data_IF_259787591891
#
_entry.id   IF_259787591891
#
_cell.length_a   1.000
_cell.length_b   1.000
_cell.length_c   1.000
_cell.angle_alpha   90.00
_cell.angle_beta   90.00
_cell.angle_gamma   90.00
#
_symmetry.space_group_name_H-M   'P 1'
#
loop_
_entity.id
_entity.type
_entity.pdbx_description
1 polymer ?
#
# COMPACT_ATOMS: atom_id res chain seq x y z
N UNK A 1 -40.35 -23.65 31.36
CA UNK A 1 -38.81 -23.68 31.30
C UNK A 1 -38.52 -23.57 30.46
N UNK A 2 -37.74 -24.30 29.31
CA UNK A 2 -36.80 -24.18 28.41
C UNK A 2 -36.79 -23.08 27.39
N UNK A 3 -38.29 -22.75 27.41
CA UNK A 3 -38.78 -21.96 26.19
C UNK A 3 -38.29 -20.40 27.18
N UNK A 4 -38.38 -20.11 27.63
CA UNK A 4 -38.02 -18.90 28.53
C UNK A 4 -36.77 -18.32 28.39
N UNK A 5 -35.79 -19.66 29.13
CA UNK A 5 -34.53 -19.46 28.85
C UNK A 5 -33.82 -19.00 27.42
N UNK A 6 -34.16 -19.58 26.57
CA UNK A 6 -34.13 -19.72 24.92
C UNK A 6 -34.25 -17.63 24.94
N UNK A 7 -35.51 -17.77 25.50
CA UNK A 7 -35.33 -16.24 25.14
C UNK A 7 -34.76 -14.85 25.54
N UNK A 8 -34.67 -15.56 27.10
CA UNK A 8 -33.67 -14.78 27.44
C UNK A 8 -32.03 -14.67 26.67
N UNK A 9 -31.57 -15.65 26.09
CA UNK A 9 -30.50 -15.68 25.57
C UNK A 9 -30.53 -15.15 24.08
N UNK A 10 -31.61 -14.95 23.75
CA UNK A 10 -31.69 -14.13 22.24
C UNK A 10 -31.68 -12.73 22.96
N UNK A 11 -32.62 -12.60 23.98
CA UNK A 11 -32.30 -10.58 23.96
C UNK A 11 -31.07 -10.70 24.53
N UNK A 12 -30.66 -10.96 25.59
CA UNK A 12 -28.99 -11.02 26.15
C UNK A 12 -28.29 -10.56 24.66
N UNK A 13 -28.23 -11.70 23.82
CA UNK A 13 -27.29 -11.27 22.37
C UNK A 13 -27.82 -10.43 21.67
N UNK A 14 -28.91 -9.94 21.64
CA UNK A 14 -29.17 -8.56 21.06
C UNK A 14 -28.78 -7.05 21.42
N UNK A 15 -28.92 -7.18 22.71
CA UNK A 15 -28.39 -6.27 23.23
C UNK A 15 -26.70 -6.13 23.31
N UNK A 16 -25.88 -6.85 23.82
CA UNK A 16 -24.54 -7.19 23.55
C UNK A 16 -24.19 -6.55 21.67
N UNK A 17 -24.39 -6.95 21.28
CA UNK A 17 -24.15 -6.84 19.56
C UNK A 17 -25.01 -5.02 19.26
N UNK A 18 -25.67 -4.70 20.23
CA UNK A 18 -25.85 -3.09 19.85
C UNK A 18 -25.06 -2.40 20.40
N UNK A 19 -24.42 -2.75 21.66
CA UNK A 19 -23.35 -1.79 22.35
C UNK A 19 -22.12 -1.84 21.55
N UNK A 20 -21.75 -3.12 21.29
CA UNK A 20 -20.67 -3.43 20.43
C UNK A 20 -20.71 -2.55 19.24
N UNK A 21 -21.66 -2.15 18.14
CA UNK A 21 -21.91 -1.90 17.16
C UNK A 21 -21.63 -0.12 17.59
N UNK A 22 -21.96 0.35 18.70
CA UNK A 22 -21.93 1.43 19.23
C UNK A 22 -20.72 2.24 19.40
N UNK A 23 -19.80 1.04 20.58
CA UNK A 23 -18.69 1.11 20.95
C UNK A 23 -17.20 1.33 19.62
N UNK A 24 -17.56 0.33 18.50
CA UNK A 24 -16.85 0.04 17.09
C UNK A 24 -17.14 1.57 16.62
N UNK A 25 -17.78 1.78 16.21
CA UNK A 25 -18.41 3.25 15.22
C UNK A 25 -17.33 4.16 15.93
N UNK A 26 -18.38 4.25 17.53
CA UNK A 26 -17.16 5.79 18.14
C UNK A 26 -15.81 5.75 18.12
N UNK A 27 -15.11 4.57 18.56
CA UNK A 27 -13.18 4.21 18.87
C UNK A 27 -13.12 4.42 17.08
N UNK A 28 -13.97 3.63 16.00
CA UNK A 28 -13.09 3.80 14.40
C UNK A 28 -12.94 5.56 14.21
N UNK A 29 -14.17 6.60 15.26
CA UNK A 29 -14.07 7.84 14.99
C UNK A 29 -12.83 8.77 15.44
N UNK A 30 -12.92 8.23 16.43
CA UNK A 30 -11.72 8.93 17.72
C UNK A 30 -9.86 8.23 17.04
N UNK A 31 -10.23 6.84 16.40
CA UNK A 31 -8.82 6.06 15.92
C UNK A 31 -8.55 6.99 14.64
N UNK A 32 -9.24 7.79 13.78
CA UNK A 32 -9.42 8.21 12.50
C UNK A 32 -9.12 9.79 12.91
N UNK A 33 -9.03 10.00 14.50
CA UNK A 33 -9.06 11.47 14.80
C UNK A 33 -7.82 11.89 15.06
N UNK A 34 -7.27 10.62 16.07
CA UNK A 34 -5.47 10.27 16.65
C UNK A 34 -4.75 10.34 15.17
N UNK A 35 -4.96 9.04 13.72
CA UNK A 35 -3.94 9.41 12.89
C UNK A 35 -4.33 10.64 12.46
N UNK A 36 -5.03 11.51 12.46
CA UNK A 36 -4.98 12.57 11.76
C UNK A 36 -3.88 13.50 12.36
N UNK A 37 -3.44 13.40 13.36
CA UNK A 37 -2.84 14.03 14.53
C UNK A 37 -1.39 13.57 14.03
N UNK A 38 -1.50 12.44 14.02
CA UNK A 38 0.07 11.56 13.57
C UNK A 38 -0.12 10.75 12.56
N UNK A 39 0.15 11.31 11.58
CA UNK A 39 -0.06 9.87 10.49
C UNK A 39 1.16 8.88 10.27
N UNK A 40 2.00 9.12 11.12
CA UNK A 40 3.08 8.24 11.24
C UNK A 40 3.35 7.45 11.87
N UNK A 41 2.05 7.65 12.70
CA UNK A 41 1.48 6.71 14.11
C UNK A 41 2.96 6.45 14.94
N UNK A 42 3.89 7.34 15.25
CA UNK A 42 4.86 7.04 15.77
C UNK A 42 4.86 7.63 17.15
N UNK A 43 5.36 7.00 18.37
CA UNK A 43 5.42 7.32 19.51
C UNK A 43 4.60 7.05 20.97
N UNK A 44 5.34 6.93 21.80
CA UNK A 44 4.45 6.11 22.82
C UNK A 44 3.07 6.89 23.29
N UNK A 45 2.54 8.37 23.37
CA UNK A 45 1.56 8.79 23.28
C UNK A 45 0.68 8.04 22.31
N UNK A 46 1.07 8.40 20.96
CA UNK A 46 -0.15 7.15 19.79
C UNK A 46 -0.30 6.11 20.63
N UNK A 47 0.66 4.98 20.42
CA UNK A 47 0.42 3.96 21.21
C UNK A 47 -0.72 3.83 22.35
N UNK A 48 -0.23 4.41 23.19
CA UNK A 48 -1.49 4.65 24.25
C UNK A 48 -2.48 5.40 23.84
N UNK A 49 -2.93 5.63 23.36
CA UNK A 49 -4.21 6.64 22.78
C UNK A 49 -4.86 5.37 21.44
N UNK A 50 -4.00 4.84 20.99
CA UNK A 50 -5.00 4.04 19.79
C UNK A 50 -5.31 2.25 21.02
N UNK A 51 -4.42 1.98 22.02
CA UNK A 51 -4.54 0.52 22.00
C UNK A 51 -5.78 0.87 23.23
N UNK A 52 -6.12 2.30 23.99
CA UNK A 52 -7.65 2.13 24.57
C UNK A 52 -8.50 2.02 23.85
N UNK A 53 -8.71 1.83 22.28
CA UNK A 53 -9.42 2.29 21.48
C UNK A 53 -9.72 0.61 21.09
N UNK A 54 -9.23 -0.19 21.34
CA UNK A 54 -9.48 -2.15 20.95
C UNK A 54 -10.55 -2.29 21.16
N UNK A 55 -10.92 -2.70 20.09
CA UNK A 55 -12.69 -4.50 20.03
C UNK A 55 -12.16 -4.84 19.06
N UNK A 56 -12.72 -5.88 18.76
CA UNK A 56 -12.25 -7.13 17.79
C UNK A 56 -12.25 -6.75 16.37
N UNK A 57 -13.00 -5.43 16.11
CA UNK A 57 -13.17 -5.12 15.03
C UNK A 57 -11.66 -4.12 14.64
N UNK A 58 -11.60 -3.13 15.17
CA UNK A 58 -10.31 -2.27 15.33
C UNK A 58 -8.70 -2.90 15.82
N UNK A 59 -8.91 -4.20 16.26
CA UNK A 59 -7.14 -5.10 16.88
C UNK A 59 -6.62 -4.91 15.89
N UNK A 60 -6.89 -5.60 14.56
CA UNK A 60 -5.15 -5.95 13.11
C UNK A 60 -5.57 -4.04 13.03
N UNK A 61 -6.22 -3.27 12.63
CA UNK A 61 -6.23 -1.90 12.19
C UNK A 61 -5.16 -1.33 13.42
N UNK A 62 -5.13 -1.68 14.94
CA UNK A 62 -4.27 -1.02 15.82
C UNK A 62 -3.16 -1.23 16.19
N UNK A 63 -3.04 -3.01 15.41
CA UNK A 63 -1.59 -3.63 15.44
C UNK A 63 -0.95 -3.22 14.65
N UNK A 64 -1.38 -2.68 13.34
CA UNK A 64 -1.16 -2.84 12.19
C UNK A 64 -0.48 -0.80 12.50
N UNK A 65 -1.11 -0.11 12.80
CA UNK A 65 -0.79 1.07 13.12
C UNK A 65 0.57 0.89 14.52
N UNK A 66 0.21 0.61 14.82
CA UNK A 66 1.58 0.22 15.85
C UNK A 66 2.87 -0.42 15.26
N UNK A 67 2.95 -1.48 14.51
CA UNK A 67 3.80 -1.54 13.95
C UNK A 67 4.47 -0.59 12.76
N UNK A 68 3.64 0.09 12.63
CA UNK A 68 4.02 1.24 11.13
C UNK A 68 4.93 2.07 12.30
N UNK A 69 4.04 2.70 13.38
CA UNK A 69 4.90 3.25 14.16
C UNK A 69 6.22 3.01 14.92
N UNK A 70 6.05 1.48 14.83
CA UNK A 70 7.90 0.96 15.88
C UNK A 70 8.34 0.54 14.75
N UNK A 71 8.03 0.94 13.38
CA UNK A 71 8.80 0.23 12.23
C UNK A 71 9.15 -1.46 12.25
N UNK A 72 7.95 -1.99 12.82
CA UNK A 72 8.19 -3.62 12.84
C UNK A 72 8.55 -4.56 11.46
N UNK A 73 8.90 -5.12 11.42
CA UNK A 73 9.43 -6.15 10.55
C UNK A 73 8.00 -7.14 10.88
N UNK A 74 7.04 -7.22 11.29
CA UNK A 74 5.89 -7.92 11.37
C UNK A 74 5.07 -7.48 9.96
N UNK A 75 5.25 -6.35 9.36
CA UNK A 75 4.68 -5.86 8.06
C UNK A 75 5.17 -6.10 6.99
N UNK A 76 5.41 -7.14 6.68
CA UNK A 76 6.58 -8.04 5.80
C UNK A 76 5.80 -9.24 6.11
N UNK A 77 5.07 -9.71 6.81
CA UNK A 77 4.56 -10.95 7.22
C UNK A 77 3.33 -10.93 6.44
N UNK A 78 2.56 -12.34 6.70
CA UNK A 78 1.45 -12.23 5.82
C UNK A 78 0.48 -11.77 7.18
N UNK A 79 0.10 -11.69 8.20
CA UNK A 79 -0.22 -10.76 8.77
C UNK A 79 -0.57 -9.25 8.38
N UNK A 80 0.02 -8.65 8.17
CA UNK A 80 -0.52 -7.40 7.48
C UNK A 80 -0.67 -7.16 5.84
N UNK A 81 0.32 -8.19 5.25
CA UNK A 81 0.22 -8.60 3.64
C UNK A 81 -1.17 -8.90 3.34
N UNK A 82 -1.38 -9.99 3.74
CA UNK A 82 -3.22 -10.32 3.38
C UNK A 82 -3.74 -10.17 3.41
N UNK A 83 -4.83 -10.07 2.42
CA UNK A 83 -6.18 -8.95 2.46
C UNK A 83 -6.90 -9.03 3.36
N UNK A 84 -7.21 -7.88 4.28
CA UNK A 84 -8.09 -8.06 5.15
C UNK A 84 -9.51 -7.89 4.98
N UNK A 85 -10.07 -8.07 5.64
CA UNK A 85 -11.70 -8.07 5.72
C UNK A 85 -12.28 -7.33 5.12
N UNK A 86 -13.41 -7.35 4.35
CA UNK A 86 -14.28 -6.27 3.33
C UNK A 86 -14.90 -5.25 4.30
N UNK A 87 -15.29 -5.65 5.96
CA UNK A 87 -15.30 -4.59 6.77
C UNK A 87 -14.12 -3.90 7.22
N UNK A 88 -12.75 -4.06 7.54
CA UNK A 88 -12.03 -3.92 7.90
C UNK A 88 -10.78 -2.84 6.96
N UNK A 89 -11.22 -2.73 5.31
CA UNK A 89 -10.95 -2.31 4.31
C UNK A 89 -11.74 -1.07 4.04
N UNK A 90 -12.90 -1.18 4.78
CA UNK A 90 -13.81 -0.35 4.61
C UNK A 90 -13.53 0.54 6.06
N UNK A 91 -12.96 0.30 6.99
CA UNK A 91 -12.66 1.25 8.57
C UNK A 91 -11.26 1.71 8.12
N UNK A 92 -10.08 1.31 7.44
CA UNK A 92 -9.16 2.00 6.88
C UNK A 92 -9.40 3.36 5.61
N UNK A 93 -10.51 2.71 5.00
CA UNK A 93 -11.16 4.04 4.54
C UNK A 93 -11.60 5.59 5.46
N UNK A 94 -12.29 5.02 5.92
CA UNK A 94 -13.15 5.58 6.92
C UNK A 94 -11.89 6.67 7.94
N UNK A 95 -10.93 5.94 8.09
CA UNK A 95 -9.50 6.80 8.77
C UNK A 95 -9.09 7.66 7.79
N UNK A 96 -9.11 7.47 6.41
CA UNK A 96 -8.29 8.04 5.76
C UNK A 96 -9.01 9.22 5.15
N UNK A 97 -10.77 9.58 4.94
CA UNK A 97 -11.72 10.87 4.80
C UNK A 97 -11.67 11.42 6.31
N UNK A 98 -11.84 10.59 7.36
CA UNK A 98 -11.75 11.51 8.60
C UNK A 98 -10.49 12.68 8.83
N UNK A 99 -9.04 11.58 8.04
CA UNK A 99 -8.01 12.20 8.16
C UNK A 99 -7.74 13.29 6.81
N UNK A 100 -9.11 13.69 5.75
CA UNK A 100 -8.87 14.49 4.31
C UNK A 100 -9.89 15.47 4.76
N UNK A 101 -11.05 15.45 5.96
CA UNK A 101 -11.50 16.35 6.15
C UNK A 101 -11.18 16.90 7.25
N UNK A 102 -10.33 16.27 7.49
CA UNK A 102 -9.47 17.46 9.12
C UNK A 102 -8.38 18.38 8.24
N UNK A 103 -7.66 17.76 7.18
CA UNK A 103 -6.28 18.49 6.58
C UNK A 103 -6.62 19.26 5.06
N UNK A 104 -7.87 18.94 4.62
CA UNK A 104 -7.94 19.47 3.32
C UNK A 104 -8.07 21.18 3.53
N UNK A 105 -7.60 21.91 2.68
CA UNK A 105 -7.67 23.27 2.17
C UNK A 105 -8.53 23.49 1.70
N UNK A 106 -9.53 22.90 0.83
CA UNK A 106 -10.64 22.94 -0.47
C UNK A 106 -11.77 22.93 0.20
N UNK A 107 -12.26 22.23 1.48
CA UNK A 107 -13.37 21.65 1.98
C UNK A 107 -13.23 22.63 3.32
N UNK A 108 -14.87 22.56 3.83
CA UNK A 108 -14.70 22.99 5.23
C UNK A 108 -14.74 21.80 6.11
N UNK A 109 -14.70 21.23 7.16
CA UNK A 109 -14.49 20.76 7.58
C UNK A 109 -16.03 20.31 8.06
N UNK A 110 -16.30 18.85 8.39
CA UNK A 110 -17.56 18.38 8.95
C UNK A 110 -17.40 17.40 10.12
N UNK A 111 -18.30 17.37 11.00
CA UNK A 111 -18.36 16.38 11.74
C UNK A 111 -17.84 15.28 11.66
N UNK A 112 -16.35 14.69 12.07
CA UNK A 112 -15.82 13.28 11.78
C UNK A 112 -16.95 11.86 11.81
N UNK A 113 -18.15 12.25 12.73
CA UNK A 113 -19.44 11.54 13.07
C UNK A 113 -19.30 10.91 11.52
N UNK A 114 -20.34 12.33 10.89
CA UNK A 114 -21.24 12.48 9.84
C UNK A 114 -20.34 11.68 8.77
N UNK A 115 -19.01 12.20 8.49
CA UNK A 115 -18.07 11.47 7.45
C UNK A 115 -17.91 10.03 7.81
N UNK A 116 -17.76 9.41 8.75
CA UNK A 116 -17.68 8.06 8.80
C UNK A 116 -18.95 7.42 8.88
N UNK A 117 -20.30 8.08 9.10
CA UNK A 117 -21.30 7.40 8.66
C UNK A 117 -21.14 7.66 7.12
N UNK A 118 -21.17 8.32 6.29
CA UNK A 118 -21.24 8.14 4.83
C UNK A 118 -20.54 7.25 4.19
N UNK A 119 -19.17 7.17 4.73
CA UNK A 119 -18.09 5.86 4.49
C UNK A 119 -18.71 5.00 4.50
N UNK A 120 -19.43 4.33 5.66
CA UNK A 120 -19.58 3.23 5.85
C UNK A 120 -21.30 2.72 4.82
N UNK A 121 -21.85 3.55 4.82
CA UNK A 121 -23.48 3.24 4.00
C UNK A 121 -22.48 3.21 2.85
N UNK A 122 -21.69 3.67 1.99
CA UNK A 122 -21.56 4.01 0.45
C UNK A 122 -21.25 2.59 0.10
N UNK A 123 -21.50 2.50 -1.32
CA UNK A 123 -20.90 1.31 -1.84
C UNK A 123 -19.27 2.18 -2.53
N UNK A 124 -18.06 1.74 -2.22
CA UNK A 124 -17.04 2.12 -2.51
C UNK A 124 -16.38 1.22 -3.50
N UNK A 125 -15.82 1.06 -4.58
CA UNK A 125 -14.56 0.31 -5.39
C UNK A 125 -13.87 -0.11 -4.25
N UNK A 126 -14.26 -1.62 -4.39
CA UNK A 126 -12.96 -2.70 -3.44
C UNK A 126 -11.51 -2.50 -3.72
N UNK A 127 -11.20 -2.38 -5.29
CA UNK A 127 -9.92 -1.41 -5.58
C UNK A 127 -9.54 -0.31 -4.62
N UNK A 128 -10.08 0.49 -4.14
CA UNK A 128 -9.91 2.27 -3.98
C UNK A 128 -9.59 1.42 -2.24
N UNK A 129 -10.33 0.85 -1.80
CA UNK A 129 -10.31 0.42 -0.34
C UNK A 129 -8.84 -0.96 -0.37
N UNK A 130 -8.83 -1.60 -1.11
CA UNK A 130 -7.18 -1.96 -0.84
C UNK A 130 -6.24 -1.36 -1.23
N UNK A 131 -6.52 -0.64 -2.20
CA UNK A 131 -4.96 0.18 -2.07
C UNK A 131 -5.00 1.54 -1.31
N UNK A 132 -5.99 1.64 -0.17
CA UNK A 132 -5.76 2.78 0.95
C UNK A 132 -5.24 1.54 1.68
N UNK A 133 -5.89 1.03 2.33
CA UNK A 133 -4.78 -0.54 3.25
C UNK A 133 -3.66 -0.50 3.09
N UNK A 134 -2.81 -1.00 1.72
CA UNK A 134 -1.63 -0.97 1.67
C UNK A 134 -1.01 0.26 1.78
N UNK A 135 -1.38 1.23 0.93
CA UNK A 135 -1.06 3.27 0.98
C UNK A 135 -0.86 3.53 2.54
N UNK A 136 -1.24 2.69 3.34
CA UNK A 136 -1.49 3.36 4.94
C UNK A 136 -0.55 2.73 5.91
N UNK A 137 -0.14 0.96 5.41
CA UNK A 137 1.12 0.43 6.13
C UNK A 137 2.35 0.75 5.13
N UNK A 138 2.66 0.82 4.09
CA UNK A 138 3.64 0.84 3.10
C UNK A 138 4.70 1.92 3.78
N UNK A 139 4.35 3.01 4.60
CA UNK A 139 5.35 4.29 5.04
C UNK A 139 6.02 3.66 6.22
N UNK A 140 5.87 2.52 7.12
CA UNK A 140 6.00 1.43 8.05
C UNK A 140 7.47 0.20 7.13
N UNK A 141 6.78 0.28 5.80
CA UNK A 141 7.71 -1.06 5.04
C UNK A 141 8.84 -0.10 4.76
N UNK A 142 8.68 0.84 4.26
CA UNK A 142 9.45 1.87 3.56
C UNK A 142 10.76 2.09 5.11
N UNK A 143 10.27 2.62 6.24
CA UNK A 143 11.21 2.72 7.16
C UNK A 143 11.95 1.42 7.76
N UNK A 144 11.18 0.28 7.98
CA UNK A 144 12.31 -1.33 7.55
C UNK A 144 12.87 -1.31 6.74
N UNK A 145 13.01 -0.99 5.20
CA UNK A 145 13.53 -1.18 4.23
C UNK A 145 14.92 -0.50 4.37
N UNK A 146 14.77 0.89 5.13
CA UNK A 146 16.15 2.07 5.08
C UNK A 146 16.83 0.83 5.84
N UNK A 147 16.93 0.27 7.02
CA UNK A 147 17.63 -0.19 7.66
C UNK A 147 17.98 -1.38 8.12
N UNK A 148 16.98 -2.69 6.83
CA UNK A 148 17.01 -3.94 6.79
C UNK A 148 17.62 -4.48 5.90
N UNK A 149 18.01 -5.30 5.41
CA UNK A 149 18.30 -6.22 4.10
C UNK A 149 17.45 -7.14 3.81
N UNK A 150 17.04 -7.23 3.07
CA UNK A 150 15.43 -7.99 3.05
C UNK A 150 15.71 -8.54 1.17
N UNK A 151 17.10 -9.06 1.21
CA UNK A 151 17.73 -9.92 0.01
C UNK A 151 17.19 -11.11 -0.14
N UNK A 152 17.02 -11.48 1.52
CA UNK A 152 16.75 -13.11 1.67
C UNK A 152 14.91 -13.37 1.91
N UNK A 153 14.35 -12.11 1.39
CA UNK A 153 12.98 -12.23 1.49
C UNK A 153 11.88 -12.28 0.09
N UNK A 154 11.28 -13.31 0.15
CA UNK A 154 10.07 -13.56 -1.01
C UNK A 154 9.24 -13.64 -0.75
N UNK A 155 8.24 -12.52 -1.22
CA UNK A 155 7.24 -12.09 -1.25
C UNK A 155 6.41 -13.29 -2.26
N UNK A 156 5.90 -14.19 -2.23
CA UNK A 156 4.90 -15.30 -3.07
C UNK A 156 3.27 -14.28 -3.27
N UNK A 157 3.29 -13.86 -3.71
CA UNK A 157 2.27 -12.79 -4.01
C UNK A 157 1.08 -13.75 -4.13
N UNK A 158 0.73 -14.53 -4.12
CA UNK A 158 0.02 -15.89 -4.62
C UNK A 158 -0.56 -15.98 -2.86
N UNK A 159 0.32 -16.29 -1.89
CA UNK A 159 0.07 -16.33 -0.96
C UNK A 159 -0.82 -15.81 0.34
N UNK A 160 -1.37 -14.41 -0.66
CA UNK A 160 -2.02 -13.50 0.46
C UNK A 160 -3.38 -13.68 0.72
N UNK A 161 -3.82 -13.75 -0.09
CA UNK A 161 -5.46 -14.21 -0.22
C UNK A 161 -5.83 -13.21 -1.31
N UNK A 162 -5.09 -12.88 -2.23
CA UNK A 162 -5.38 -11.99 -2.91
C UNK A 162 -6.38 -12.36 -4.41
N UNK A 163 -7.62 -12.13 -4.84
CA UNK A 163 -8.83 -12.35 -5.42
C UNK A 163 -7.73 -12.60 -7.03
N UNK A 164 -7.58 -11.69 -7.59
CA UNK A 164 -7.25 -11.41 -8.78
C UNK A 164 -6.05 -10.20 -8.73
N UNK A 165 -5.74 -10.61 -10.31
CA UNK A 165 -4.49 -9.87 -10.94
C UNK A 165 -4.49 -8.16 -10.19
N UNK A 166 -5.69 -7.33 -9.92
CA UNK A 166 -5.58 -6.13 -9.84
C UNK A 166 -4.82 -6.30 -8.27
N UNK A 167 -5.91 -7.34 -7.75
CA UNK A 167 -5.43 -6.98 -5.68
C UNK A 167 -4.14 -7.24 -6.38
N UNK A 168 -3.89 -8.42 -6.87
CA UNK A 168 -1.59 -8.89 -6.89
C UNK A 168 -0.87 -7.44 -7.14
N UNK A 169 -1.68 -6.78 -8.41
CA UNK A 169 -0.27 -5.51 -8.76
C UNK A 169 -0.79 -4.21 -7.64
N UNK A 170 -2.01 -4.63 -6.65
CA UNK A 170 -2.24 -3.27 -5.78
C UNK A 170 -1.21 -3.91 -4.70
N UNK A 171 -0.64 -4.27 -4.38
CA UNK A 171 0.17 -4.78 -3.21
C UNK A 171 1.38 -5.17 -3.75
N UNK A 172 1.83 -5.56 -5.28
CA UNK A 172 2.81 -5.19 -5.79
C UNK A 172 3.61 -3.79 -5.55
N UNK A 173 2.78 -2.73 -6.15
CA UNK A 173 2.73 -1.51 -6.39
C UNK A 173 3.16 -0.83 -5.08
N UNK A 174 2.51 -1.33 -4.05
CA UNK A 174 2.85 -0.54 -2.42
C UNK A 174 4.17 -1.17 -2.34
N UNK A 175 4.47 -2.35 -2.08
CA UNK A 175 5.40 -3.08 -1.51
C UNK A 175 6.82 -2.51 -2.58
N UNK A 176 6.63 -2.37 -3.44
CA UNK A 176 8.24 -2.10 -4.08
C UNK A 176 7.88 -0.03 -4.40
N UNK A 177 6.86 0.01 -4.82
CA UNK A 177 6.59 1.82 -4.34
C UNK A 177 7.49 2.43 -3.03
N UNK A 178 7.47 1.57 -1.76
CA UNK A 178 7.95 1.79 0.17
C UNK A 178 9.39 1.70 -0.50
N UNK A 179 9.89 0.32 -1.42
CA UNK A 179 11.48 0.00 -1.30
C UNK A 179 12.50 1.07 -2.22
N UNK A 180 11.49 1.42 -3.46
CA UNK A 180 12.50 2.35 -4.58
C UNK A 180 12.23 3.76 -4.11
N UNK A 181 11.39 4.30 -3.14
CA UNK A 181 10.99 5.70 -3.16
C UNK A 181 12.43 6.74 -3.24
N UNK A 182 13.35 5.73 -3.01
CA UNK A 182 14.79 6.66 -2.85
C UNK A 182 15.93 6.93 -4.16
N UNK A 183 15.56 5.29 -5.21
CA UNK A 183 16.15 4.94 -6.12
C UNK A 183 16.05 6.09 -7.03
N UNK A 184 15.15 7.19 -6.85
CA UNK A 184 14.68 8.75 -7.81
C UNK A 184 15.74 9.88 -7.36
N UNK A 185 16.02 9.87 -5.61
CA UNK A 185 17.00 10.74 -5.15
C UNK A 185 18.31 10.53 -5.53
N UNK A 186 18.29 9.41 -4.85
CA UNK A 186 19.88 8.58 -5.59
C UNK A 186 20.45 9.25 -7.12
N UNK A 187 19.15 9.13 -7.79
CA UNK A 187 19.78 9.07 -9.25
C UNK A 187 20.30 10.25 -9.45
N UNK A 188 18.89 11.14 -9.33
CA UNK A 188 18.93 13.15 -9.04
C UNK A 188 20.35 13.79 -8.06
N UNK A 189 21.02 12.72 -7.19
CA UNK A 189 22.23 12.84 -6.62
C UNK A 189 23.42 12.74 -6.97
N UNK A 190 23.14 11.76 -8.33
CA UNK A 190 24.34 11.16 -8.92
C UNK A 190 25.05 9.75 -7.96
N UNK A 191 24.22 9.40 -7.35
CA UNK A 191 25.31 8.12 -6.35
C UNK A 191 24.67 6.90 -6.86
N UNK A 192 25.34 6.28 -8.22
CA UNK A 192 24.97 4.96 -8.32
C UNK A 192 25.17 4.19 -7.24
N UNK A 193 26.43 4.30 -6.98
CA UNK A 193 26.95 3.17 -5.80
C UNK A 193 25.73 3.01 -4.64
N UNK A 194 25.18 4.16 -4.05
CA UNK A 194 24.51 4.11 -2.84
C UNK A 194 23.07 3.38 -3.71
N UNK A 195 22.78 3.53 -4.47
CA UNK A 195 21.33 2.86 -5.40
C UNK A 195 21.19 1.39 -5.78
N UNK A 196 22.93 1.05 -5.89
CA UNK A 196 23.36 -0.39 -6.36
C UNK A 196 23.00 -0.84 -4.69
N UNK A 197 23.77 -0.39 -3.90
CA UNK A 197 23.65 -0.68 -2.14
C UNK A 197 22.00 -1.33 -1.74
N UNK A 198 21.41 0.08 -2.03
CA UNK A 198 19.51 -0.36 -1.95
C UNK A 198 19.35 -1.45 -2.77
N UNK A 199 19.76 -1.72 -4.42
CA UNK A 199 18.95 -2.36 -5.18
C UNK A 199 19.07 -3.94 -4.39
N UNK A 200 20.36 -4.10 -4.18
CA UNK A 200 20.86 -5.62 -3.44
C UNK A 200 20.36 -5.98 -2.41
N UNK A 201 19.12 -5.56 -1.50
CA UNK A 201 18.65 -5.21 -0.93
C UNK A 201 17.42 -5.40 -0.67
N UNK A 202 16.47 -5.25 -2.08
CA UNK A 202 15.51 -5.62 -2.36
C UNK A 202 15.06 -7.20 -2.38
N UNK A 203 13.48 -7.42 -2.13
CA UNK A 203 13.42 -8.60 -1.99
C UNK A 203 12.96 -9.23 -3.38
N UNK A 204 13.03 -10.69 -3.33
CA UNK A 204 12.54 -11.44 -4.87
C UNK A 204 10.93 -10.76 -4.30
N UNK A 205 9.81 -11.41 -5.88
CA UNK A 205 8.60 -11.48 -5.80
C UNK A 205 8.74 -12.94 -6.75
N UNK A 206 7.84 -13.79 -6.10
CA UNK A 206 7.52 -15.18 -6.48
C UNK A 206 8.62 -16.19 -7.44
N UNK A 207 9.61 -15.49 -6.78
CA UNK A 207 10.88 -16.32 -6.48
C UNK A 207 11.63 -15.13 -7.85
N UNK A 208 11.63 -14.36 -7.96
CA UNK A 208 12.49 -13.71 -9.48
C UNK A 208 12.75 -12.05 -8.32
N UNK A 209 13.56 -10.95 -9.39
CA UNK A 209 13.64 -10.34 -8.88
C UNK A 209 12.43 -9.28 -9.14
N UNK A 210 12.29 -7.98 -8.14
CA UNK A 210 11.39 -7.35 -8.34
C UNK A 210 10.92 -6.85 -9.81
N UNK A 211 12.05 -6.18 -10.28
CA UNK A 211 11.95 -6.00 -11.71
C UNK A 211 11.63 -6.53 -12.92
N UNK A 212 11.26 -7.75 -12.70
CA UNK A 212 10.87 -9.23 -13.57
C UNK A 212 9.51 -9.24 -13.22
N UNK A 213 8.76 -8.40 -12.19
CA UNK A 213 7.31 -8.62 -12.09
C UNK A 213 6.32 -7.72 -12.78
N UNK A 214 5.90 -8.12 -13.86
CA UNK A 214 5.27 -7.45 -15.22
C UNK A 214 4.15 -8.00 -15.10
N UNK A 215 2.91 -8.25 -14.61
CA UNK A 215 1.30 -8.82 -14.34
C UNK A 215 0.59 -7.26 -14.00
N UNK A 216 0.70 -6.39 -15.28
CA UNK A 216 -0.17 -4.86 -14.76
C UNK A 216 -1.25 -5.06 -15.91
N UNK A 217 -1.94 -6.38 -16.22
CA UNK A 217 -2.94 -6.14 -17.47
C UNK A 217 -4.56 -6.48 -16.67
N UNK A 218 -4.43 -5.64 -15.75
CA UNK A 218 -5.81 -5.56 -15.00
C UNK A 218 -6.65 -3.66 -15.58
N UNK A 219 -8.28 -4.09 -15.62
CA UNK A 219 -8.35 -2.75 -15.63
C UNK A 219 -8.39 -1.69 -14.64
N UNK A 220 -8.09 -0.44 -16.00
CA UNK A 220 -7.57 0.73 -14.85
C UNK A 220 -8.57 1.01 -14.22
N UNK A 221 -8.01 1.77 -13.09
CA UNK A 221 -9.32 2.56 -12.12
C UNK A 221 -8.55 3.79 -11.60
N UNK A 222 -9.36 4.89 -11.08
CA UNK A 222 -9.10 6.06 -10.31
C UNK A 222 -8.37 5.85 -9.31
N UNK A 223 -7.27 6.15 -9.30
CA UNK A 223 -6.12 6.90 -7.90
C UNK A 223 -6.38 8.00 -7.17
N UNK A 224 -6.98 7.82 -6.01
CA UNK A 224 -7.92 9.19 -5.47
C UNK A 224 -6.84 9.97 -4.38
N UNK A 225 -6.13 10.52 -5.15
CA UNK A 225 -5.11 11.50 -4.33
C UNK A 225 -5.86 12.15 -3.10
N UNK A 226 -5.11 13.28 -2.40
CA UNK A 226 -5.66 14.24 -1.88
C UNK A 226 -6.27 15.32 -2.25
N UNK A 227 -5.94 16.09 -3.35
CA UNK A 227 -6.57 16.87 -4.35
C UNK A 227 -6.64 16.55 -5.84
N UNK A 228 -5.91 15.26 -6.03
CA UNK A 228 -6.49 15.15 -7.23
C UNK A 228 -7.29 13.84 -7.55
N UNK A 229 -7.68 13.30 -8.79
CA UNK A 229 -7.89 12.00 -9.14
C UNK A 229 -7.08 12.12 -10.47
N UNK A 230 -6.45 10.77 -10.51
CA UNK A 230 -5.63 10.02 -12.14
C UNK A 230 -5.59 8.47 -12.15
N UNK A 231 -5.30 8.43 -13.51
CA UNK A 231 -5.63 6.60 -13.65
C UNK A 231 -4.23 5.75 -12.62
N UNK A 232 -4.52 5.25 -11.97
CA UNK A 232 -4.15 4.01 -11.42
C UNK A 232 -3.09 3.79 -12.00
N UNK A 233 -2.72 3.08 -13.09
CA UNK A 233 -2.06 2.61 -13.98
C UNK A 233 -0.65 3.32 -14.03
N UNK A 234 -1.73 4.90 -14.61
CA UNK A 234 0.11 5.75 -14.81
C UNK A 234 0.55 5.98 -13.76
N UNK A 235 0.04 6.52 -12.57
CA UNK A 235 0.92 6.56 -11.38
C UNK A 235 1.81 5.74 -11.17
N UNK A 236 1.29 4.47 -10.88
CA UNK A 236 1.88 3.17 -10.05
C UNK A 236 2.36 2.60 -11.40
N UNK A 237 2.45 2.54 -11.96
CA UNK A 237 3.40 2.01 -13.53
C UNK A 237 4.26 3.35 -13.98
N UNK A 238 4.22 4.36 -14.10
CA UNK A 238 4.91 5.44 -13.72
C UNK A 238 5.83 5.17 -12.88
N UNK A 239 5.44 5.31 -11.52
CA UNK A 239 6.56 4.47 -10.62
C UNK A 239 7.40 3.66 -10.46
N UNK A 240 7.20 2.83 -11.21
CA UNK A 240 7.61 0.91 -11.85
C UNK A 240 8.81 1.62 -12.66
N UNK A 241 8.56 2.22 -13.66
CA UNK A 241 9.38 2.44 -14.83
C UNK A 241 10.42 3.45 -14.12
N UNK A 242 10.36 4.67 -13.16
CA UNK A 242 11.30 5.68 -12.84
C UNK A 242 12.34 4.35 -11.80
N UNK A 243 11.94 3.51 -11.07
CA UNK A 243 12.32 2.59 -10.43
C UNK A 243 13.35 2.03 -11.02
N UNK A 244 12.81 1.57 -12.15
CA UNK A 244 14.04 0.56 -12.85
C UNK A 244 14.72 1.08 -13.94
N UNK A 245 14.05 2.05 -14.23
CA UNK A 245 15.70 2.93 -15.27
C UNK A 245 16.41 3.33 -14.53
N UNK A 246 15.89 4.07 -13.09
CA UNK A 246 17.33 4.46 -12.34
C UNK A 246 17.98 3.41 -11.87
N UNK A 247 17.60 1.86 -11.33
CA UNK A 247 18.44 0.62 -11.55
C UNK A 247 19.39 0.24 -13.06
N UNK A 248 18.65 0.26 -14.07
CA UNK A 248 19.73 0.09 -14.97
C UNK A 248 20.47 1.33 -15.49
N UNK A 249 19.80 2.37 -15.05
CA UNK A 249 21.25 3.82 -15.56
C UNK A 249 22.45 3.41 -14.54
N UNK A 250 22.13 3.15 -13.20
CA UNK A 250 23.38 2.86 -12.42
C UNK A 250 24.22 1.81 -12.14
N UNK A 251 23.16 0.31 -13.19
CA UNK A 251 24.26 -0.46 -13.90
C UNK A 251 24.89 -0.41 -14.85
N UNK A 252 24.70 0.38 -16.02
CA UNK A 252 25.14 0.97 -17.28
C UNK A 252 26.43 2.14 -16.79
N UNK A 253 26.16 2.88 -15.52
CA UNK A 253 27.44 3.46 -15.07
C UNK A 253 28.56 2.80 -14.85
N UNK A 254 27.82 1.72 -14.33
CA UNK A 254 29.01 0.60 -13.50
C UNK A 254 29.95 -0.34 -14.84
N UNK A 255 29.41 -0.09 -16.16
CA UNK A 255 29.35 -0.95 -17.55
C UNK A 255 29.32 -2.28 -17.05
N UNK A 256 28.32 -2.64 -16.17
CA UNK A 256 28.26 -4.17 -16.59
C UNK A 256 26.83 -4.80 -17.30
N UNK A 257 27.21 -4.73 -18.71
CA UNK A 257 26.41 -5.04 -19.82
C UNK A 257 25.80 -5.87 -19.71
N UNK A 258 25.92 -7.22 -18.97
CA UNK A 258 25.15 -8.03 -18.87
C UNK A 258 23.93 -7.86 -17.63
N UNK A 259 24.10 -7.52 -16.85
CA UNK A 259 23.03 -6.94 -16.31
C UNK A 259 22.30 -6.08 -16.25
N UNK A 260 22.63 -4.84 -16.83
CA UNK A 260 22.01 -4.10 -17.70
C UNK A 260 20.71 -4.54 -18.57
N UNK A 261 21.76 -5.30 -19.81
CA UNK A 261 20.58 -6.65 -20.90
C UNK A 261 19.60 -7.00 -19.91
N UNK A 262 19.68 -7.82 -19.20
CA UNK A 262 19.02 -8.68 -18.19
C UNK A 262 17.88 -7.92 -17.79
N UNK A 263 17.96 -6.48 -17.25
CA UNK A 263 16.94 -5.93 -16.63
C UNK A 263 15.85 -5.34 -17.51
N UNK A 264 16.91 -4.94 -18.85
CA UNK A 264 16.10 -4.10 -20.07
C UNK A 264 15.11 -5.55 -20.52
N UNK A 265 14.97 -6.60 -20.68
CA UNK A 265 14.66 -7.69 -21.83
C UNK A 265 13.67 -8.19 -20.35
N UNK A 266 13.86 -8.56 -19.14
CA UNK A 266 13.06 -8.93 -18.50
C UNK A 266 12.01 -7.95 -17.60
N UNK A 267 12.19 -6.75 -17.70
CA UNK A 267 11.49 -5.81 -17.14
C UNK A 267 10.08 -5.51 -18.31
N UNK A 268 9.59 -4.31 -17.42
CA UNK A 268 8.63 -3.79 -18.75
C UNK A 268 9.39 -2.74 -19.44
N UNK A 269 11.05 -2.52 -19.62
CA UNK A 269 11.42 -1.78 -20.33
C UNK A 269 11.44 -1.95 -21.56
N UNK A 270 10.60 -3.36 -21.94
CA UNK A 270 11.12 -4.46 -23.10
C UNK A 270 9.84 -4.57 -23.43
N UNK A 271 8.71 -4.23 -22.93
CA UNK A 271 7.16 -4.89 -23.10
C UNK A 271 6.27 -3.32 -23.55
N UNK A 272 6.01 -3.13 -24.82
CA UNK A 272 5.71 -2.14 -25.50
C UNK A 272 4.20 -1.39 -25.20
N UNK A 273 3.30 -2.71 -24.75
CA UNK A 273 2.22 -2.11 -24.16
C UNK A 273 2.11 -1.18 -23.22
N UNK A 274 3.29 -1.52 -22.57
CA UNK A 274 3.42 -0.52 -20.99
C UNK A 274 4.30 0.53 -21.46
N UNK A 275 4.65 1.15 -22.25
CA UNK A 275 5.50 2.36 -22.88
C UNK A 275 4.72 3.63 -22.46
N UNK A 276 3.49 3.94 -22.81
CA UNK A 276 2.43 4.80 -22.33
C UNK A 276 2.69 5.11 -21.23
N UNK A 277 3.17 4.64 -19.90
CA UNK A 277 2.93 5.08 -18.82
C UNK A 277 4.35 5.55 -18.45
N UNK A 278 5.37 5.15 -19.28
CA UNK A 278 6.97 5.98 -18.76
C UNK A 278 6.96 7.13 -19.14
N UNK A 279 6.15 8.01 -19.58
CA UNK A 279 6.06 9.37 -19.44
C UNK A 279 7.09 9.84 -20.83
N UNK A 280 7.87 11.07 -20.36
CA UNK A 280 8.81 11.27 -21.72
C UNK A 280 9.75 10.09 -22.09
N UNK A 281 9.84 9.05 -21.18
CA UNK A 281 10.67 7.62 -21.88
C UNK A 281 9.88 7.10 -22.94
N UNK A 282 8.56 7.45 -23.38
CA UNK A 282 8.18 6.30 -24.48
C UNK A 282 8.35 6.57 -26.06
N UNK A 283 9.10 7.52 -26.55
CA UNK A 283 9.86 7.61 -27.55
C UNK A 283 11.15 7.02 -27.47
N UNK A 284 11.82 7.09 -26.58
CA UNK A 284 13.44 6.12 -26.59
C UNK A 284 12.95 4.75 -26.46
N UNK A 285 12.04 4.10 -25.61
CA UNK A 285 11.51 2.97 -25.28
C UNK A 285 11.12 2.11 -26.40
N UNK A 286 10.18 3.06 -27.39
CA UNK A 286 10.04 2.58 -28.70
C UNK A 286 11.17 2.19 -29.59
N UNK A 287 11.96 3.33 -29.71
CA UNK A 287 12.83 3.29 -30.55
C UNK A 287 13.52 2.24 -30.08
N UNK A 288 14.27 2.18 -28.69
CA UNK A 288 15.31 1.13 -28.59
C UNK A 288 14.90 -0.62 -28.65
N UNK A 289 13.26 -0.98 -28.33
CA UNK A 289 12.63 -1.60 -28.73
C UNK A 289 12.98 -2.20 -30.29
N UNK A 290 12.64 -1.22 -31.27
CA UNK A 290 12.75 -1.33 -32.73
C UNK A 290 13.69 -1.97 -33.22
N UNK A 291 14.91 -1.42 -32.61
CA UNK A 291 16.66 -1.50 -32.74
C UNK A 291 16.62 -3.15 -32.10
N UNK A 292 15.90 -3.45 -30.90
CA UNK A 292 16.10 -4.58 -30.84
C UNK A 292 15.68 -6.10 -31.53
N UNK A 293 15.15 -5.33 -32.16
CA UNK A 293 14.17 -6.65 -32.66
C UNK A 293 14.98 -6.94 -34.40
N UNK A 294 16.21 -5.85 -34.58
CA UNK A 294 16.87 -6.20 -35.70
C UNK A 294 17.97 -7.22 -35.34
#
# INVERSE_FOLDING_TARGET
MNKIIILIFLLFSAFIHGQIENKDFDNLVKLGEIYSKNVNATGDEFKNSVEKLRTPNLNHIIDALIAVGEEDEKLLTKEFLSKPSDLELKYWYVIREIHYNRVSKEKQPRPNKIVAEEVLESEIDERWLLANYYYRIQGGIAKVFNDADLSDYNFNINDYGLKNETEKAILYFSLTGAMTQRFMVLQVLKKPEKLLEFADKLPAFNGKPYYEYTSFDFEDFDWVGYDKTESYKKVHIGNVYQSINAYFSAIADKKDTEKARDIYFKSILYIPKYFKYSGLMESDLNEIYKKSKE
#
